data_IF_138700660336
#
_entry.id   IF_138700660336
#
_cell.length_a   1.000
_cell.length_b   1.000
_cell.length_c   1.000
_cell.angle_alpha   90.00
_cell.angle_beta   90.00
_cell.angle_gamma   90.00
#
_symmetry.space_group_name_H-M   'P 1'
#
loop_
_entity.id
_entity.type
_entity.pdbx_description
1 polymer ?
#
# COMPACT_ATOMS: atom_id res chain seq x y z
N UNK A 1 -13.97 18.39 19.94
CA UNK A 1 -12.85 19.55 20.03
C UNK A 1 -11.52 19.27 20.72
N UNK A 2 -11.64 18.43 21.89
CA UNK A 2 -10.66 17.58 22.57
C UNK A 2 -10.15 16.24 22.23
N UNK A 3 -10.98 15.53 21.79
CA UNK A 3 -11.28 14.04 20.83
C UNK A 3 -10.28 14.50 19.76
N UNK A 4 -10.20 15.30 19.12
CA UNK A 4 -9.69 15.36 17.32
C UNK A 4 -8.59 16.02 17.74
N UNK A 5 -8.15 16.92 18.93
CA UNK A 5 -6.71 17.04 19.29
C UNK A 5 -5.94 15.62 19.45
N UNK A 6 -6.38 15.03 20.38
CA UNK A 6 -5.71 13.78 21.15
C UNK A 6 -5.84 13.05 19.27
N UNK A 7 -6.72 12.89 19.02
CA UNK A 7 -6.68 12.17 17.78
C UNK A 7 -5.44 12.50 16.76
N UNK A 8 -5.34 13.76 16.38
CA UNK A 8 -4.29 14.71 15.58
C UNK A 8 -2.22 14.01 16.35
N UNK A 9 -3.05 14.26 17.41
CA UNK A 9 -1.49 13.09 18.13
C UNK A 9 -1.03 12.27 17.97
N UNK A 10 -2.29 11.73 18.06
CA UNK A 10 -1.91 10.00 17.60
C UNK A 10 -1.69 9.94 16.36
N UNK A 11 -2.38 10.16 15.72
CA UNK A 11 -2.10 10.51 13.43
C UNK A 11 -0.62 11.13 13.60
N UNK A 12 0.12 12.06 14.21
CA UNK A 12 1.46 12.00 14.22
C UNK A 12 2.79 11.01 14.49
N UNK A 13 1.99 11.09 15.99
CA UNK A 13 2.97 9.77 16.04
C UNK A 13 2.78 8.24 15.07
N UNK A 14 1.70 7.96 14.69
CA UNK A 14 1.91 7.03 13.78
C UNK A 14 2.84 7.37 12.64
N UNK A 15 2.34 8.58 11.78
CA UNK A 15 2.92 9.05 10.79
C UNK A 15 4.35 9.36 10.68
N UNK A 16 4.82 9.44 12.41
CA UNK A 16 6.43 9.59 12.35
C UNK A 16 7.18 8.76 12.84
N UNK A 17 6.15 7.63 12.96
CA UNK A 17 6.81 6.39 13.85
C UNK A 17 7.92 6.22 14.92
N UNK A 18 8.90 5.14 14.98
CA UNK A 18 9.48 5.49 15.85
C UNK A 18 10.96 6.72 16.15
N UNK A 19 11.08 7.18 14.75
CA UNK A 19 12.61 8.20 14.75
C UNK A 19 11.80 9.52 14.78
N UNK A 20 12.79 10.35 15.28
CA UNK A 20 12.70 11.97 15.58
C UNK A 20 13.36 13.08 14.63
N UNK A 21 13.10 12.41 13.13
CA UNK A 21 13.16 13.39 11.93
C UNK A 21 12.22 14.46 12.30
N UNK A 22 11.13 14.54 12.45
CA UNK A 22 10.22 15.47 12.22
C UNK A 22 10.79 16.57 13.63
N UNK A 23 11.65 16.13 14.71
CA UNK A 23 12.25 17.61 15.22
C UNK A 23 13.28 18.17 14.68
N UNK A 24 14.04 17.17 14.03
CA UNK A 24 15.32 17.80 13.13
C UNK A 24 14.51 18.62 12.30
N UNK A 25 13.23 18.27 11.53
CA UNK A 25 12.55 19.56 10.41
C UNK A 25 12.06 20.22 11.17
N UNK A 26 11.67 20.39 12.17
CA UNK A 26 11.02 21.66 13.23
C UNK A 26 12.59 22.15 13.16
N UNK A 27 13.14 21.99 13.73
CA UNK A 27 14.72 22.92 13.80
C UNK A 27 15.21 23.12 12.67
N UNK A 28 14.98 22.45 12.05
CA UNK A 28 15.64 23.14 10.78
C UNK A 28 15.36 24.25 10.04
N UNK A 29 13.54 24.32 9.87
CA UNK A 29 12.19 25.48 9.55
C UNK A 29 12.97 26.37 10.22
N UNK A 30 12.57 26.16 11.92
CA UNK A 30 13.40 27.44 12.40
C UNK A 30 14.54 28.40 12.26
N UNK A 31 15.43 27.26 12.36
CA UNK A 31 16.90 27.69 11.43
C UNK A 31 16.87 28.79 10.61
N UNK A 32 16.06 27.96 9.30
CA UNK A 32 15.83 28.90 7.82
C UNK A 32 14.80 30.23 8.50
N UNK A 33 13.83 30.16 9.14
CA UNK A 33 13.15 31.33 9.20
C UNK A 33 14.00 32.61 10.05
N UNK A 34 15.01 32.19 11.38
CA UNK A 34 16.31 32.89 11.56
C UNK A 34 17.50 33.58 10.11
N UNK A 35 17.95 33.00 10.01
CA UNK A 35 19.15 32.88 8.88
C UNK A 35 19.01 33.58 7.60
N UNK A 36 17.19 32.83 7.26
CA UNK A 36 17.07 33.06 5.52
C UNK A 36 16.88 34.94 5.40
N UNK A 37 17.77 35.80 4.50
CA UNK A 37 17.06 36.65 4.23
C UNK A 37 16.60 36.79 2.75
N UNK A 38 16.77 35.96 1.60
CA UNK A 38 15.34 36.06 1.30
C UNK A 38 14.07 35.59 1.61
N UNK A 39 13.34 36.25 1.02
CA UNK A 39 11.87 36.29 1.85
C UNK A 39 11.34 35.37 1.37
N UNK A 40 11.36 34.87 -0.34
CA UNK A 40 10.06 33.73 -1.20
C UNK A 40 11.28 32.37 0.23
N UNK A 41 12.26 32.35 -0.23
CA UNK A 41 12.94 31.20 0.46
C UNK A 41 12.41 30.50 1.89
N UNK A 42 12.34 32.15 2.55
CA UNK A 42 11.77 31.62 4.17
C UNK A 42 10.34 31.56 3.98
N UNK A 43 9.70 32.17 3.47
CA UNK A 43 8.18 31.70 3.27
C UNK A 43 8.12 30.62 3.08
N UNK A 44 8.73 29.32 1.81
CA UNK A 44 8.72 28.20 1.66
C UNK A 44 8.99 27.30 2.21
N UNK A 45 10.44 27.26 3.13
CA UNK A 45 10.62 26.43 3.95
C UNK A 45 10.87 26.51 5.40
N UNK A 46 10.55 27.70 5.30
CA UNK A 46 10.24 27.98 6.99
C UNK A 46 8.93 28.34 7.48
N UNK A 47 8.39 29.34 7.17
CA UNK A 47 6.77 29.83 7.67
C UNK A 47 5.74 29.25 7.33
N UNK A 48 5.41 28.51 5.85
CA UNK A 48 4.54 27.34 5.51
C UNK A 48 4.90 26.25 6.07
N UNK A 49 5.82 25.53 6.11
CA UNK A 49 5.97 24.39 6.56
C UNK A 49 5.36 24.00 7.92
N UNK A 50 5.90 25.54 8.45
CA UNK A 50 5.90 25.24 10.39
C UNK A 50 4.46 25.81 10.34
N UNK A 51 3.89 26.45 9.77
CA UNK A 51 2.12 27.07 9.59
C UNK A 51 1.00 25.57 9.49
N UNK A 52 1.76 24.79 8.54
CA UNK A 52 1.04 23.66 8.28
C UNK A 52 0.94 22.77 9.55
N UNK A 53 2.35 22.22 10.07
CA UNK A 53 2.49 21.37 11.05
C UNK A 53 1.70 22.33 12.60
N UNK A 54 1.19 23.55 12.64
CA UNK A 54 0.22 24.37 13.50
C UNK A 54 -0.87 23.76 12.91
N UNK A 55 -1.53 24.42 11.96
CA UNK A 55 -2.91 23.99 11.63
C UNK A 55 -3.04 22.42 11.61
N UNK A 56 -2.24 21.41 11.14
CA UNK A 56 -2.19 20.16 11.74
C UNK A 56 -2.79 19.79 13.45
N UNK A 57 -2.58 20.30 13.82
CA UNK A 57 -2.61 19.76 15.53
C UNK A 57 -3.41 20.64 15.72
N UNK A 58 -4.55 22.00 15.33
CA UNK A 58 -5.63 22.43 15.86
C UNK A 58 -6.71 21.57 15.32
N UNK A 59 -7.34 21.06 16.22
CA UNK A 59 -8.38 20.08 16.14
C UNK A 59 -9.72 21.18 15.32
N UNK A 60 -9.80 22.33 14.71
CA UNK A 60 -10.43 22.55 13.98
C UNK A 60 -10.69 22.08 12.20
N UNK A 61 -9.11 22.09 12.11
CA UNK A 61 -8.76 21.70 11.01
C UNK A 61 -9.38 20.13 10.04
N UNK A 62 -8.95 19.30 11.44
CA UNK A 62 -9.82 17.88 11.09
C UNK A 62 -11.00 17.84 10.71
N UNK A 63 -11.45 18.71 11.87
CA UNK A 63 -13.08 18.77 11.55
C UNK A 63 -13.77 19.71 10.34
N UNK A 64 -13.22 20.27 9.78
CA UNK A 64 -13.28 20.96 8.59
C UNK A 64 -12.83 19.58 7.43
N UNK A 65 -12.04 19.10 7.70
CA UNK A 65 -11.19 17.81 6.81
C UNK A 65 -12.48 17.01 6.64
N UNK A 66 -13.06 16.29 8.12
CA UNK A 66 -14.21 15.36 7.84
C UNK A 66 -15.53 16.18 7.43
N UNK A 67 -15.76 17.20 7.47
CA UNK A 67 -17.23 17.56 7.14
C UNK A 67 -16.86 18.40 5.59
N UNK A 68 -15.82 18.19 5.05
CA UNK A 68 -15.54 18.31 3.61
C UNK A 68 -15.50 16.66 2.61
N UNK A 69 -15.34 15.59 3.25
CA UNK A 69 -16.41 14.33 3.17
C UNK A 69 -14.76 13.12 2.75
N UNK A 70 -14.32 13.74 3.67
CA UNK A 70 -12.80 12.88 3.52
C UNK A 70 -12.62 12.04 4.79
N UNK A 71 -12.39 11.10 4.15
CA UNK A 71 -12.05 9.66 5.19
C UNK A 71 -11.19 9.87 7.04
N UNK A 72 -11.30 10.04 8.02
CA UNK A 72 -10.55 10.19 8.90
C UNK A 72 -9.45 9.47 8.81
N UNK A 73 -9.24 8.32 8.35
CA UNK A 73 -8.17 7.55 8.42
C UNK A 73 -7.16 8.14 7.49
N UNK A 74 -7.26 9.09 6.53
CA UNK A 74 -6.74 9.87 5.77
C UNK A 74 -6.05 11.22 6.06
N UNK A 75 -6.16 11.71 7.42
CA UNK A 75 -6.41 13.01 7.36
C UNK A 75 -4.37 13.40 7.70
N UNK A 76 -3.55 12.18 7.76
CA UNK A 76 -2.15 12.03 8.16
C UNK A 76 -1.54 12.85 6.67
N UNK A 77 -2.51 12.56 5.16
CA UNK A 77 -2.11 13.39 4.23
C UNK A 77 -1.71 15.00 3.92
N UNK A 78 -1.95 15.70 4.91
CA UNK A 78 -2.08 16.93 4.67
C UNK A 78 -0.61 17.03 5.42
N UNK A 79 0.29 16.56 6.53
CA UNK A 79 1.61 16.38 6.36
C UNK A 79 2.70 15.97 5.24
N UNK A 80 2.19 15.62 4.03
CA UNK A 80 2.81 15.46 2.93
C UNK A 80 2.95 16.95 2.26
N UNK A 81 1.82 17.44 2.01
CA UNK A 81 2.50 19.03 2.04
C UNK A 81 3.97 19.49 2.38
N UNK A 82 4.26 19.10 3.65
CA UNK A 82 5.56 19.54 4.31
C UNK A 82 6.85 18.52 3.65
N UNK A 83 7.43 19.94 3.21
CA UNK A 83 8.70 19.29 2.59
C UNK A 83 9.76 19.26 3.16
N UNK A 84 9.67 18.31 4.41
CA UNK A 84 10.64 17.83 5.15
C UNK A 84 12.01 17.61 5.23
N UNK A 85 12.05 16.50 3.80
CA UNK A 85 13.72 16.83 3.48
C UNK A 85 14.31 18.18 2.82
N UNK A 86 13.62 18.55 2.17
CA UNK A 86 13.71 19.29 1.25
C UNK A 86 14.44 21.14 2.49
N UNK A 87 13.38 20.82 3.73
CA UNK A 87 13.87 21.68 4.50
C UNK A 87 15.38 21.56 5.10
N UNK A 88 15.25 20.42 5.85
CA UNK A 88 16.14 19.64 6.40
C UNK A 88 17.93 19.95 5.49
N UNK A 89 17.38 19.12 4.18
CA UNK A 89 18.77 19.27 3.19
C UNK A 89 19.01 20.97 3.32
N UNK A 90 18.62 21.74 2.85
CA UNK A 90 18.20 23.25 3.11
C UNK A 90 18.92 23.72 4.18
N UNK A 91 18.13 23.75 5.25
CA UNK A 91 18.95 24.11 6.40
C UNK A 91 21.09 23.60 6.25
N UNK A 92 21.06 22.55 6.36
CA UNK A 92 22.54 21.66 6.49
C UNK A 92 23.57 22.35 5.26
N UNK A 93 22.54 22.54 4.15
CA UNK A 93 23.90 23.40 2.46
C UNK A 93 23.96 24.80 3.76
N UNK A 94 23.11 25.60 3.94
CA UNK A 94 22.57 27.21 4.46
C UNK A 94 24.19 26.82 5.82
N UNK A 95 23.82 25.86 6.87
CA UNK A 95 24.75 26.14 7.60
C UNK A 95 26.14 25.61 7.71
N UNK A 96 26.56 24.90 6.83
CA UNK A 96 27.91 24.39 6.15
C UNK A 96 28.13 24.89 4.70
N UNK A 97 27.66 26.48 4.07
CA UNK A 97 27.71 27.34 3.47
C UNK A 97 29.26 27.16 2.73
N UNK A 98 29.82 27.40 3.56
CA UNK A 98 32.01 27.77 4.13
C UNK A 98 32.34 26.13 4.04
N UNK A 99 31.82 25.42 4.27
CA UNK A 99 32.20 23.80 4.74
C UNK A 99 31.51 22.53 4.25
N UNK A 100 31.68 22.59 3.06
CA UNK A 100 30.40 21.67 2.34
C UNK A 100 30.91 20.22 2.19
N UNK A 101 32.13 19.63 2.46
CA UNK A 101 32.42 18.42 2.38
C UNK A 101 31.89 17.97 3.65
N UNK A 102 32.50 18.66 4.93
CA UNK A 102 31.96 18.91 5.87
C UNK A 102 30.82 18.53 6.12
N UNK A 103 29.70 19.53 6.11
CA UNK A 103 28.32 19.65 5.97
C UNK A 103 27.32 18.47 5.26
N UNK A 104 27.96 17.73 4.61
CA UNK A 104 27.78 16.29 3.92
C UNK A 104 27.53 15.38 4.58
N UNK A 105 28.78 15.04 5.44
CA UNK A 105 29.48 14.33 6.18
C UNK A 105 28.44 14.33 7.45
N UNK A 106 28.29 15.27 7.96
CA UNK A 106 27.62 15.69 9.15
C UNK A 106 26.24 15.87 8.97
N UNK A 107 25.70 16.21 8.06
CA UNK A 107 24.30 15.40 7.48
C UNK A 107 24.14 14.47 7.15
N UNK A 108 24.61 13.33 6.58
CA UNK A 108 23.90 12.06 6.51
C UNK A 108 24.23 12.09 8.04
N UNK A 109 25.16 11.74 8.55
CA UNK A 109 25.32 11.49 9.68
C UNK A 109 24.17 11.34 11.20
N UNK A 110 23.85 12.93 10.89
CA UNK A 110 22.82 13.22 12.03
C UNK A 110 21.13 12.43 11.62
N UNK A 111 21.00 12.20 10.34
CA UNK A 111 19.62 11.88 9.70
C UNK A 111 20.04 10.25 10.13
N UNK A 112 21.02 9.48 9.70
CA UNK A 112 20.81 8.01 10.28
C UNK A 112 20.82 7.87 11.82
N UNK A 113 21.63 8.76 12.44
CA UNK A 113 21.39 8.68 13.94
C UNK A 113 19.98 8.92 14.16
N UNK A 114 19.58 9.92 14.28
CA UNK A 114 18.19 10.41 14.40
C UNK A 114 16.88 9.65 13.52
N UNK A 115 17.38 8.90 12.39
CA UNK A 115 16.48 7.84 11.90
C UNK A 115 16.43 6.09 12.95
N UNK A 116 17.04 6.18 14.01
CA UNK A 116 17.65 5.20 15.02
C UNK A 116 18.57 3.97 13.89
N UNK A 117 19.19 4.26 13.47
CA UNK A 117 19.98 3.29 12.44
C UNK A 117 19.01 2.80 11.53
N UNK A 118 17.33 2.65 11.60
CA UNK A 118 16.39 2.04 10.59
C UNK A 118 17.03 1.91 9.09
N UNK A 119 17.17 1.08 8.69
CA UNK A 119 17.73 1.05 7.25
C UNK A 119 16.23 0.21 6.29
N UNK A 120 15.71 0.95 6.03
CA UNK A 120 14.42 0.31 5.15
C UNK A 120 14.71 -0.82 4.37
N UNK A 121 15.52 -0.46 3.82
CA UNK A 121 15.99 -2.57 3.26
C UNK A 121 16.44 -3.52 4.01
N UNK A 122 16.05 -3.42 5.49
CA UNK A 122 16.08 -4.69 6.22
C UNK A 122 14.89 -4.89 6.40
N UNK A 123 13.52 -4.17 6.20
CA UNK A 123 12.19 -4.64 6.40
C UNK A 123 12.03 -6.01 5.89
N UNK A 124 11.71 -6.86 6.17
CA UNK A 124 11.10 -7.88 5.81
C UNK A 124 10.00 -8.39 4.38
N UNK A 125 9.76 -6.82 4.23
CA UNK A 125 8.34 -6.47 3.13
C UNK A 125 9.33 -6.19 1.95
N UNK A 126 10.49 -5.99 1.88
CA UNK A 126 11.11 -5.50 0.89
C UNK A 126 12.43 -6.39 0.51
N UNK A 127 12.22 -7.10 -0.47
CA UNK A 127 13.00 -8.07 -1.17
C UNK A 127 13.46 -7.87 -2.75
N UNK A 128 14.71 -8.34 -2.74
CA UNK A 128 15.16 -8.02 -4.40
C UNK A 128 14.17 -8.47 -5.54
N UNK A 129 14.19 -7.19 -6.29
CA UNK A 129 12.96 -7.78 -7.62
C UNK A 129 14.10 -9.20 -8.40
N UNK A 130 12.82 -10.25 -8.67
CA UNK A 130 12.91 -11.16 -9.37
C UNK A 130 12.84 -10.95 -11.28
N UNK A 131 12.63 -10.21 -11.19
CA UNK A 131 12.02 -9.47 -12.74
C UNK A 131 12.15 -8.28 -12.59
N UNK A 132 12.05 -7.76 -14.41
CA UNK A 132 11.61 -6.34 -14.40
C UNK A 132 10.15 -5.50 -14.37
N UNK A 133 9.20 -6.37 -14.09
CA UNK A 133 7.95 -5.81 -13.85
C UNK A 133 8.27 -5.82 -11.81
N UNK A 134 9.18 -6.25 -11.32
CA UNK A 134 8.95 -6.12 -9.79
C UNK A 134 7.75 -7.25 -8.97
N UNK A 135 7.55 -7.99 -9.97
CA UNK A 135 6.00 -8.68 -9.22
C UNK A 135 6.61 -10.43 -9.31
N UNK A 136 5.88 -11.32 -8.59
CA UNK A 136 6.26 -12.45 -8.15
C UNK A 136 6.03 -13.08 -9.99
N UNK A 137 7.01 -13.98 -10.19
CA UNK A 137 6.67 -14.63 -11.50
C UNK A 137 5.57 -15.53 -11.49
N UNK A 138 4.98 -16.22 -10.49
CA UNK A 138 3.75 -16.40 -10.32
C UNK A 138 2.63 -15.82 -11.03
N UNK A 139 2.84 -14.58 -10.30
CA UNK A 139 1.32 -13.69 -10.80
C UNK A 139 1.22 -13.81 -12.68
N UNK A 140 2.36 -13.51 -13.37
CA UNK A 140 2.97 -13.51 -14.49
C UNK A 140 2.39 -14.18 -15.27
N UNK A 141 2.85 -15.35 -15.05
CA UNK A 141 2.86 -16.87 -15.52
C UNK A 141 1.53 -17.25 -14.91
N UNK A 142 0.85 -16.93 -14.18
CA UNK A 142 -0.80 -17.17 -14.53
C UNK A 142 -1.70 -15.91 -14.94
N UNK A 143 -1.41 -14.90 -15.21
CA UNK A 143 -2.25 -13.60 -15.92
C UNK A 143 -1.92 -14.00 -17.55
N UNK A 144 -0.06 -14.40 -17.63
CA UNK A 144 -0.46 -14.84 -19.11
C UNK A 144 -1.37 -15.56 -19.60
N UNK A 145 -1.13 -16.69 -18.58
CA UNK A 145 -2.34 -18.31 -19.47
C UNK A 145 -3.65 -17.97 -19.35
N UNK A 146 -4.02 -17.08 -18.33
CA UNK A 146 -5.55 -16.86 -18.19
C UNK A 146 -6.11 -15.32 -19.24
N UNK A 147 -5.47 -14.28 -19.53
CA UNK A 147 -5.54 -13.50 -20.41
C UNK A 147 -6.28 -13.97 -21.32
N UNK A 148 -7.17 -13.06 -21.57
CA UNK A 148 -8.37 -12.95 -23.15
C UNK A 148 -7.75 -12.24 -23.71
N UNK A 149 -7.88 -12.95 -25.38
CA UNK A 149 -7.03 -12.48 -26.59
C UNK A 149 -7.13 -11.16 -26.96
N UNK A 150 -6.74 -10.35 -27.47
CA UNK A 150 -7.12 -8.88 -28.09
C UNK A 150 -8.61 -9.07 -28.96
N UNK A 151 -8.97 -8.20 -28.16
CA UNK A 151 -10.85 -8.20 -28.84
C UNK A 151 -11.62 -8.57 -28.01
N UNK A 152 -11.02 -9.49 -27.10
CA UNK A 152 -11.65 -10.45 -26.09
C UNK A 152 -12.44 -9.89 -25.06
N UNK A 153 -13.65 -10.16 -24.30
CA UNK A 153 -13.57 -8.98 -23.39
C UNK A 153 -13.06 -10.28 -21.91
N UNK A 154 -13.03 -8.62 -21.08
CA UNK A 154 -12.37 -8.74 -19.97
C UNK A 154 -13.05 -10.23 -19.08
N UNK A 155 -12.18 -10.68 -18.57
CA UNK A 155 -12.42 -12.21 -18.04
C UNK A 155 -12.19 -11.43 -16.33
N UNK A 156 -13.40 -12.92 -15.21
CA UNK A 156 -12.72 -12.92 -13.90
C UNK A 156 -12.17 -13.88 -13.75
N UNK A 157 -11.43 -13.54 -12.90
CA UNK A 157 -10.48 -14.43 -11.83
C UNK A 157 -10.88 -14.22 -10.06
N UNK A 158 -10.99 -15.41 -9.81
CA UNK A 158 -11.00 -15.28 -8.26
C UNK A 158 -9.37 -16.47 -7.65
N UNK A 159 -8.49 -15.58 -7.08
CA UNK A 159 -7.71 -15.86 -6.86
C UNK A 159 -7.51 -15.26 -5.53
N UNK A 160 -6.01 -16.21 -4.79
CA UNK A 160 -5.77 -15.99 -3.21
C UNK A 160 -5.42 -14.65 -2.74
N UNK A 161 -5.33 -14.00 -1.61
CA UNK A 161 -5.48 -12.50 -1.16
C UNK A 161 -3.75 -12.21 -1.77
N UNK A 162 -3.07 -13.12 -1.78
CA UNK A 162 -2.22 -12.62 -2.37
C UNK A 162 -1.70 -12.31 -3.18
N UNK A 163 -1.87 -12.92 -4.10
CA UNK A 163 -1.71 -12.27 -5.70
C UNK A 163 -2.41 -10.90 -6.23
N UNK A 164 -3.84 -10.64 -5.67
CA UNK A 164 -4.78 -9.75 -5.93
C UNK A 164 -3.88 -8.40 -6.01
N UNK A 165 -3.12 -8.25 -5.53
CA UNK A 165 -2.16 -6.92 -5.54
C UNK A 165 -1.38 -7.01 -6.91
N UNK A 166 -1.02 -8.32 -7.56
CA UNK A 166 0.20 -8.51 -8.53
C UNK A 166 -0.47 -8.73 -10.06
N UNK A 167 -1.47 -9.14 -9.91
CA UNK A 167 -2.52 -9.27 -11.15
C UNK A 167 -2.94 -7.82 -11.62
N UNK A 168 -3.80 -7.18 -10.96
CA UNK A 168 -4.37 -6.09 -11.26
C UNK A 168 -3.06 -4.99 -11.79
N UNK A 169 -1.73 -4.96 -11.15
CA UNK A 169 -0.64 -4.37 -11.36
C UNK A 169 0.08 -4.78 -13.13
N UNK A 170 -0.34 -5.99 -13.11
CA UNK A 170 0.52 -6.64 -14.52
C UNK A 170 -0.46 -7.07 -15.88
N UNK A 171 -2.19 -7.10 -15.30
CA UNK A 171 -2.71 -7.10 -16.21
C UNK A 171 -4.45 -6.67 -15.77
N UNK A 172 -4.83 -5.40 -16.92
CA UNK A 172 -6.00 -4.78 -16.44
C UNK A 172 -7.38 -5.38 -16.67
N UNK A 173 -7.07 -6.64 -18.40
CA UNK A 173 -8.14 -7.05 -18.46
C UNK A 173 -8.55 -8.41 -17.34
N UNK A 174 -8.05 -8.88 -16.87
CA UNK A 174 -8.25 -9.63 -15.38
C UNK A 174 -9.33 -8.68 -14.55
N UNK A 175 -10.63 -9.52 -14.59
CA UNK A 175 -11.40 -8.52 -13.24
C UNK A 175 -10.90 -9.62 -12.09
N UNK A 176 -11.10 -8.85 -10.85
CA UNK A 176 -11.02 -9.65 -9.34
C UNK A 176 -12.64 -9.65 -8.68
N UNK A 177 -12.64 -10.03 -8.03
CA UNK A 177 -14.53 -10.17 -7.61
C UNK A 177 -14.00 -9.33 -6.29
N UNK A 178 -12.74 -9.28 -5.75
CA UNK A 178 -12.65 -8.10 -4.65
C UNK A 178 -11.22 -7.99 -4.58
N UNK A 179 -11.17 -6.76 -4.28
CA UNK A 179 -9.36 -6.02 -4.09
C UNK A 179 -9.10 -6.04 -2.78
N UNK A 180 -7.49 -4.86 -2.65
CA UNK A 180 -6.82 -4.42 -1.81
C UNK A 180 -7.89 -4.23 -0.23
N UNK A 181 -9.11 -3.60 -0.45
CA UNK A 181 -10.03 -3.35 0.50
C UNK A 181 -10.84 -4.31 1.01
N UNK A 182 -10.85 -5.51 0.38
CA UNK A 182 -11.35 -6.68 1.20
C UNK A 182 -9.96 -7.54 2.09
N UNK A 183 -8.75 -7.35 1.57
CA UNK A 183 -7.86 -8.12 2.12
C UNK A 183 -6.79 -7.44 3.11
N UNK A 184 -7.09 -6.31 3.65
CA UNK A 184 -6.24 -4.89 4.36
C UNK A 184 -7.51 -4.93 5.86
N UNK A 185 -7.16 -5.83 6.58
CA UNK A 185 -7.73 -6.13 7.64
C UNK A 185 -8.35 -4.47 8.28
N UNK A 186 -7.48 -3.51 7.96
CA UNK A 186 -8.39 -2.11 8.71
C UNK A 186 -9.84 -1.88 8.07
N UNK A 187 -9.96 -2.33 6.88
CA UNK A 187 -11.14 -1.81 6.36
C UNK A 187 -12.49 -2.74 6.49
N UNK A 188 -12.06 -3.73 7.18
CA UNK A 188 -13.09 -4.77 7.64
C UNK A 188 -14.33 -4.92 6.85
N UNK A 189 -14.19 -5.08 5.92
CA UNK A 189 -14.92 -5.09 4.84
C UNK A 189 -15.29 -7.05 4.37
N UNK A 190 -16.62 -6.96 3.95
CA UNK A 190 -17.20 -8.49 3.76
C UNK A 190 -17.40 -8.35 2.25
N UNK A 191 -16.76 -9.56 1.71
CA UNK A 191 -16.66 -10.17 0.45
C UNK A 191 -16.76 -11.85 0.49
N UNK A 192 -18.11 -12.13 -0.36
CA UNK A 192 -18.13 -13.83 -0.05
C UNK A 192 -17.26 -14.33 -0.68
N UNK A 193 -16.74 -14.32 -1.92
CA UNK A 193 -15.61 -14.62 -2.60
C UNK A 193 -14.20 -14.92 -1.81
N UNK A 194 -14.46 -13.49 -1.25
CA UNK A 194 -13.10 -13.27 -0.41
C UNK A 194 -12.73 -14.48 0.83
N UNK A 195 -13.99 -14.30 1.35
CA UNK A 195 -14.26 -15.66 2.42
C UNK A 195 -13.84 -16.96 2.35
N UNK A 196 -14.01 -16.97 1.21
CA UNK A 196 -13.96 -18.30 0.70
C UNK A 196 -12.83 -18.75 -0.06
N UNK A 197 -11.62 -17.42 -0.18
CA UNK A 197 -10.74 -18.26 -0.81
C UNK A 197 -9.31 -17.60 0.28
N UNK A 198 -9.82 -17.22 1.29
CA UNK A 198 -9.00 -16.23 2.74
C UNK A 198 -8.98 -17.45 3.97
N UNK A 199 -8.05 -18.77 3.29
CA UNK A 199 -7.84 -19.99 4.23
C UNK A 199 -7.08 -19.67 5.53
N UNK A 200 -7.00 -19.94 6.40
CA UNK A 200 -6.44 -19.63 7.98
C UNK A 200 -5.39 -20.91 7.79
N UNK A 201 -4.41 -20.81 8.77
CA UNK A 201 -3.82 -22.01 8.40
C UNK A 201 -4.14 -23.08 8.58
N UNK A 202 -3.89 -24.35 8.32
CA UNK A 202 -4.40 -25.42 8.93
C UNK A 202 -5.79 -25.85 7.71
N UNK A 203 -6.21 -25.13 7.25
CA UNK A 203 -7.74 -24.80 6.90
C UNK A 203 -7.69 -25.64 5.85
N UNK A 204 -8.68 -25.86 4.70
CA UNK A 204 -9.09 -26.61 3.23
C UNK A 204 -9.52 -25.45 2.71
N UNK A 205 -9.90 -25.34 1.61
CA UNK A 205 -11.16 -25.26 0.58
C UNK A 205 -12.27 -26.12 0.57
N UNK A 206 -13.48 -25.49 0.62
CA UNK A 206 -14.49 -25.40 0.98
C UNK A 206 -15.09 -25.63 -1.23
N UNK A 207 -14.85 -26.55 -1.61
CA UNK A 207 -15.19 -26.42 -3.24
C UNK A 207 -16.44 -25.93 -3.50
N UNK A 208 -17.74 -26.47 -2.56
CA UNK A 208 -18.66 -26.34 -2.77
C UNK A 208 -19.52 -25.01 -2.48
N UNK A 209 -18.79 -23.92 -1.51
CA UNK A 209 -19.21 -23.55 -0.88
C UNK A 209 -18.36 -21.71 -1.70
N UNK A 210 -17.34 -22.45 -2.90
CA UNK A 210 -16.32 -21.42 -3.47
C UNK A 210 -16.79 -21.65 -4.55
N UNK A 211 -17.55 -22.33 -5.00
CA UNK A 211 -18.19 -22.54 -6.92
C UNK A 211 -19.69 -21.62 -6.76
N UNK A 212 -19.93 -22.04 -5.40
CA UNK A 212 -21.43 -20.47 -5.60
C UNK A 212 -21.27 -19.14 -5.47
N UNK A 213 -20.16 -19.13 -4.49
CA UNK A 213 -20.01 -17.35 -4.53
C UNK A 213 -19.06 -17.05 -5.96
N UNK A 214 -18.12 -17.88 -6.76
CA UNK A 214 -17.40 -17.75 -7.52
C UNK A 214 -18.15 -17.92 -8.65
N UNK A 215 -19.26 -18.78 -8.94
CA UNK A 215 -20.28 -18.65 -10.00
C UNK A 215 -21.41 -17.13 -9.83
N UNK A 216 -21.87 -16.85 -8.68
CA UNK A 216 -22.86 -15.79 -8.54
C UNK A 216 -22.05 -14.42 -9.30
N UNK A 217 -20.11 -14.55 -8.76
CA UNK A 217 -19.92 -13.10 -9.29
C UNK A 217 -18.81 -13.40 -10.48
N UNK A 218 -19.81 -14.88 -11.55
CA UNK A 218 -19.12 -14.81 -13.16
C UNK A 218 -17.31 -14.53 -12.98
N UNK A 219 -17.02 -15.53 -12.42
CA UNK A 219 -15.51 -15.72 -11.99
C UNK A 219 -15.20 -17.01 -13.15
N UNK A 220 -14.85 -16.78 -14.36
CA UNK A 220 -14.15 -17.70 -15.45
C UNK A 220 -13.25 -18.76 -14.90
N UNK A 221 -12.06 -18.10 -14.13
CA UNK A 221 -11.14 -18.74 -13.46
C UNK A 221 -10.83 -18.95 -12.02
N UNK A 222 -10.38 -19.80 -11.32
CA UNK A 222 -10.26 -20.18 -10.24
C UNK A 222 -9.09 -20.40 -9.54
N UNK A 223 -7.94 -19.63 -8.92
CA UNK A 223 -6.76 -19.98 -9.08
C UNK A 223 -6.72 -20.28 -7.46
N UNK A 224 -6.15 -21.83 -7.11
CA UNK A 224 -5.98 -22.40 -5.63
C UNK A 224 -4.75 -22.80 -5.20
N UNK A 225 -4.29 -21.79 -3.87
CA UNK A 225 -3.14 -22.47 -3.85
C UNK A 225 -2.74 -24.10 -3.26
N UNK A 226 -1.75 -24.77 -3.94
CA UNK A 226 -1.46 -25.88 -3.84
C UNK A 226 -1.25 -26.20 -2.65
N UNK A 227 -0.49 -25.90 -1.47
CA UNK A 227 -0.33 -25.72 -0.14
C UNK A 227 -1.25 -25.92 0.69
N UNK A 228 -2.73 -25.45 0.08
CA UNK A 228 -3.86 -25.65 1.02
C UNK A 228 -4.77 -26.45 0.79
N UNK A 229 -5.59 -27.58 1.15
CA UNK A 229 -5.70 -28.80 0.84
C UNK A 229 -7.53 -28.59 0.23
N UNK A 230 -7.61 -29.05 -0.71
CA UNK A 230 -9.53 -28.96 -1.05
C UNK A 230 -10.10 -29.85 -0.07
N UNK A 231 -11.08 -29.90 -0.15
CA UNK A 231 -11.78 -30.61 1.10
C UNK A 231 -12.55 -32.03 -0.10
N UNK A 232 -13.02 -31.69 -1.59
CA UNK A 232 -12.70 -32.36 -2.49
C UNK A 232 -12.04 -32.00 -3.77
N UNK A 233 -11.88 -33.17 -5.10
CA UNK A 233 -11.61 -32.07 -5.95
C UNK A 233 -12.40 -31.41 -6.92
N UNK A 234 -11.63 -30.66 -7.11
CA UNK A 234 -12.35 -29.25 -7.80
C UNK A 234 -13.22 -29.71 -9.28
N UNK A 235 -12.52 -31.14 -9.71
CA UNK A 235 -12.89 -31.37 -11.28
C UNK A 235 -13.82 -32.33 -11.19
N UNK A 236 -14.00 -32.98 -10.08
CA UNK A 236 -15.64 -33.39 -9.85
C UNK A 236 -17.01 -32.50 -9.16
N UNK A 237 -16.44 -31.36 -9.25
CA UNK A 237 -17.67 -30.26 -9.36
C UNK A 237 -18.11 -29.46 -10.86
N UNK A 238 -17.11 -29.96 -11.93
CA UNK A 238 -17.27 -29.54 -12.64
C UNK A 238 -15.97 -28.42 -13.17
N UNK A 239 -15.16 -28.43 -12.71
CA UNK A 239 -13.87 -27.60 -12.74
C UNK A 239 -12.86 -28.09 -13.95
N UNK A 240 -12.20 -27.39 -15.29
CA UNK A 240 -11.03 -27.64 -15.71
C UNK A 240 -9.88 -27.43 -15.05
N UNK A 241 -9.45 -28.31 -14.81
CA UNK A 241 -7.77 -28.09 -14.62
C UNK A 241 -7.41 -27.73 -15.84
N UNK A 242 -6.37 -26.52 -15.99
CA UNK A 242 -5.59 -25.94 -17.13
C UNK A 242 -4.39 -26.04 -17.28
N UNK A 243 -3.70 -26.04 -15.85
CA UNK A 243 -2.10 -25.67 -15.17
C UNK A 243 -2.01 -26.39 -13.83
N UNK A 244 -1.26 -26.41 -13.42
CA UNK A 244 -0.02 -26.15 -12.38
C UNK A 244 0.92 -25.77 -12.20
N UNK A 245 1.41 -24.42 -11.84
CA UNK A 245 2.32 -23.42 -11.98
C UNK A 245 2.74 -22.89 -10.58
N UNK A 246 4.08 -22.61 -10.46
CA UNK A 246 4.42 -21.78 -9.22
C UNK A 246 3.94 -21.74 -7.70
N UNK A 247 3.28 -23.24 -7.02
CA UNK A 247 2.39 -23.32 -6.30
C UNK A 247 1.11 -23.18 -6.39
N UNK A 248 0.34 -23.02 -7.67
CA UNK A 248 -0.83 -22.99 -7.96
C UNK A 248 -1.60 -23.89 -8.93
N UNK A 249 -2.75 -24.26 -8.40
CA UNK A 249 -3.79 -24.94 -9.32
C UNK A 249 -4.48 -23.93 -10.15
N UNK A 250 -5.09 -23.79 -11.27
CA UNK A 250 -5.51 -22.89 -12.30
C UNK A 250 -6.60 -23.38 -12.84
N UNK A 251 -7.65 -23.41 -12.13
CA UNK A 251 -8.96 -23.89 -13.00
C UNK A 251 -10.12 -23.14 -13.77
N UNK A 252 -10.79 -23.42 -14.94
CA UNK A 252 -11.49 -23.10 -15.67
C UNK A 252 -12.97 -23.30 -15.49
N UNK A 253 -13.99 -22.61 -15.31
CA UNK A 253 -15.29 -22.83 -14.91
C UNK A 253 -16.17 -22.78 -15.59
N UNK A 254 -16.23 -23.97 -16.81
CA UNK A 254 -17.19 -24.21 -17.98
C UNK A 254 -18.42 -23.52 -17.85
N UNK A 255 -19.28 -23.86 -16.55
CA UNK A 255 -20.99 -23.12 -16.65
C UNK A 255 -20.96 -21.39 -16.20
N UNK A 256 -19.67 -20.82 -16.26
CA UNK A 256 -19.88 -19.03 -15.94
C UNK A 256 -19.69 -19.09 -17.80
N UNK A 257 -18.77 -19.86 -18.16
CA UNK A 257 -18.51 -19.35 -20.07
C UNK A 257 -19.69 -19.43 -20.85
N UNK A 258 -20.53 -20.31 -20.84
CA UNK A 258 -21.65 -20.70 -21.00
C UNK A 258 -22.73 -19.50 -21.29
N UNK A 259 -22.70 -18.76 -19.84
CA UNK A 259 -23.86 -17.70 -19.66
C UNK A 259 -23.09 -16.57 -20.13
N UNK A 260 -22.00 -16.18 -20.53
CA UNK A 260 -21.85 -15.11 -20.80
C UNK A 260 -21.74 -14.78 -22.67
#
# INVERSE_FOLDING_TARGET
MVQYFFANIDTFKAYCGSGILPLLFIACAIYILVTEKIVWKKMILGVVPLFIIVMFFMPFTRAVYEKVGMEDGTYYRVLWLVPMGVDVAYAFCRLFERRRKLGLVVATLVVVVLSGFSLVYRSQYITKAENRFHIPTAAIDICNLIAPKEGEARVRAACPPELVYFIRQYNTDIMLPYGRDYVEAQWDYWNAVYEQMSIEPGGSYNIEALLETTRQQKCTYVVLNMSVPTDIDPTTQGLVLLAQMDGYSIYMDPLVVEES
#
